data_IF_892882418483
#
_entry.id   IF_892882418483
#
_cell.length_a   1.000
_cell.length_b   1.000
_cell.length_c   1.000
_cell.angle_alpha   90.00
_cell.angle_beta   90.00
_cell.angle_gamma   90.00
#
_symmetry.space_group_name_H-M   'P 1'
#
loop_
_entity.id
_entity.type
_entity.pdbx_description
1 polymer ?
#
# COMPACT_ATOMS: atom_id res chain seq x y z
N UNK A 1 7.71 -31.20 -19.59
CA UNK A 1 7.21 -29.92 -19.39
C UNK A 1 5.90 -29.64 -21.05
N UNK A 2 5.08 -30.00 -21.10
CA UNK A 2 4.07 -29.06 -22.22
C UNK A 2 4.59 -27.65 -22.53
N UNK A 3 4.95 -26.99 -24.08
CA UNK A 3 5.01 -25.77 -23.58
C UNK A 3 3.37 -25.28 -23.80
N UNK A 4 3.14 -24.08 -23.29
CA UNK A 4 2.28 -23.55 -23.62
C UNK A 4 1.94 -22.58 -24.57
N UNK A 5 0.65 -22.92 -25.36
CA UNK A 5 0.67 -22.21 -26.46
C UNK A 5 0.41 -20.73 -26.45
N UNK A 6 0.25 -20.15 -27.34
CA UNK A 6 -0.40 -18.72 -26.95
C UNK A 6 -2.28 -18.33 -26.91
N UNK A 7 -2.52 -19.72 -27.65
CA UNK A 7 -4.02 -19.63 -27.17
C UNK A 7 -4.64 -20.21 -25.54
N UNK A 8 -3.80 -21.42 -24.71
CA UNK A 8 -3.88 -21.46 -23.51
C UNK A 8 -3.43 -20.51 -23.01
N UNK A 9 -2.37 -19.23 -22.82
CA UNK A 9 -2.39 -18.08 -21.95
C UNK A 9 -3.63 -17.43 -22.14
N UNK A 10 -3.80 -17.24 -23.31
CA UNK A 10 -5.27 -16.20 -24.20
C UNK A 10 -6.40 -16.66 -23.12
N UNK A 11 -6.27 -17.80 -23.40
CA UNK A 11 -7.50 -18.24 -22.02
C UNK A 11 -7.68 -18.64 -20.90
N UNK A 12 -6.69 -19.03 -20.21
CA UNK A 12 -6.11 -18.32 -19.09
C UNK A 12 -6.72 -17.11 -18.22
N UNK A 13 -5.65 -15.86 -19.14
CA UNK A 13 -6.41 -15.09 -19.16
C UNK A 13 -7.55 -14.34 -18.93
N UNK A 14 -8.43 -15.11 -19.72
CA UNK A 14 -9.67 -14.85 -19.88
C UNK A 14 -10.37 -14.98 -18.49
N UNK A 15 -9.98 -16.50 -18.24
CA UNK A 15 -10.60 -16.73 -17.22
C UNK A 15 -10.64 -16.55 -16.00
N UNK A 16 -9.43 -15.99 -15.87
CA UNK A 16 -8.90 -15.01 -14.84
C UNK A 16 -9.89 -13.88 -14.49
N UNK A 17 -9.98 -12.98 -15.94
CA UNK A 17 -10.57 -11.93 -16.35
C UNK A 17 -11.77 -11.67 -15.55
N UNK A 18 -13.05 -12.61 -15.96
CA UNK A 18 -14.09 -12.81 -15.62
C UNK A 18 -14.23 -13.43 -14.26
N UNK A 19 -12.81 -14.13 -13.57
CA UNK A 19 -13.56 -14.50 -12.27
C UNK A 19 -13.09 -13.55 -10.98
N UNK A 20 -12.13 -12.59 -11.42
CA UNK A 20 -11.68 -11.44 -11.19
C UNK A 20 -12.91 -9.87 -10.78
N UNK A 21 -13.66 -10.23 -12.23
CA UNK A 21 -14.58 -8.49 -12.87
C UNK A 21 -14.93 -8.25 -11.63
N UNK A 22 -16.00 -9.17 -11.03
CA UNK A 22 -16.90 -8.51 -9.94
C UNK A 22 -16.30 -7.61 -8.72
N UNK A 23 -14.44 -8.37 -8.82
CA UNK A 23 -14.25 -7.45 -7.59
C UNK A 23 -13.42 -6.34 -7.94
N UNK A 24 -12.86 -6.65 -8.95
CA UNK A 24 -12.14 -5.31 -9.67
C UNK A 24 -13.30 -4.05 -9.49
N UNK A 25 -14.70 -4.67 -10.43
CA UNK A 25 -15.65 -3.67 -10.36
C UNK A 25 -15.98 -2.77 -9.11
N UNK A 26 -16.22 -3.63 -8.21
CA UNK A 26 -16.20 -2.84 -6.85
C UNK A 26 -14.97 -1.98 -6.47
N UNK A 27 -13.93 -2.89 -6.50
CA UNK A 27 -12.36 -1.78 -5.78
C UNK A 27 -12.65 -0.30 -7.04
N UNK A 28 -12.96 -0.51 -7.81
CA UNK A 28 -12.60 0.54 -9.14
C UNK A 28 -14.32 1.70 -8.54
N UNK A 29 -14.87 1.07 -8.29
CA UNK A 29 -16.42 1.97 -7.51
C UNK A 29 -15.76 2.78 -5.87
N UNK A 30 -14.75 1.83 -5.46
CA UNK A 30 -14.69 2.02 -3.87
C UNK A 30 -13.70 3.39 -4.48
N UNK A 31 -12.85 3.38 -5.70
CA UNK A 31 -11.88 4.44 -5.56
C UNK A 31 -12.57 5.65 -6.15
N UNK A 32 -14.00 5.61 -6.57
CA UNK A 32 -14.70 6.53 -7.13
C UNK A 32 -14.52 7.79 -8.08
N UNK A 33 -14.49 8.96 -7.88
CA UNK A 33 -14.27 10.20 -7.96
C UNK A 33 -12.44 10.53 -8.54
N UNK A 34 -11.83 9.88 -6.43
CA UNK A 34 -10.63 10.16 -6.26
C UNK A 34 -9.89 9.60 -7.57
N UNK A 35 -10.40 8.44 -8.16
CA UNK A 35 -9.45 7.81 -9.15
C UNK A 35 -9.53 9.14 -10.19
N UNK A 36 -10.18 9.77 -10.68
CA UNK A 36 -10.18 10.94 -11.66
C UNK A 36 -9.42 12.04 -11.30
N UNK A 37 -9.34 12.63 -10.20
CA UNK A 37 -8.66 13.77 -9.62
C UNK A 37 -7.49 13.17 -9.25
N UNK A 38 -6.86 12.25 -9.10
CA UNK A 38 -5.24 11.73 -8.94
C UNK A 38 -4.55 11.17 -9.94
N UNK A 39 -5.30 10.92 -10.89
CA UNK A 39 -4.55 10.55 -12.40
C UNK A 39 -4.50 11.84 -13.25
N UNK A 40 -5.64 12.41 -13.02
CA UNK A 40 -5.97 13.49 -14.48
C UNK A 40 -5.00 14.90 -14.19
N UNK A 41 -4.88 15.41 -12.82
CA UNK A 41 -4.62 16.73 -12.56
C UNK A 41 -2.99 16.88 -11.91
N UNK A 42 -2.07 15.77 -11.80
CA UNK A 42 -0.74 15.84 -11.66
C UNK A 42 -0.44 16.40 -13.08
N UNK A 43 0.32 17.47 -12.55
CA UNK A 43 1.58 18.48 -13.69
C UNK A 43 2.52 17.70 -14.22
N UNK A 44 2.96 16.42 -13.95
CA UNK A 44 4.35 15.37 -14.46
C UNK A 44 3.67 14.17 -14.65
N UNK A 45 4.18 13.52 -16.16
CA UNK A 45 3.96 12.38 -16.54
C UNK A 45 4.41 11.29 -15.36
N UNK A 46 5.33 11.48 -14.78
CA UNK A 46 5.92 10.54 -13.76
C UNK A 46 4.99 10.60 -12.78
N UNK A 47 4.25 11.70 -12.34
CA UNK A 47 2.99 11.42 -11.26
C UNK A 47 2.15 10.78 -11.27
N UNK A 48 1.19 11.34 -12.89
CA UNK A 48 0.09 10.75 -13.23
C UNK A 48 0.54 9.20 -13.91
N UNK A 49 1.95 8.55 -13.78
CA UNK A 49 2.18 6.99 -14.20
C UNK A 49 1.70 6.46 -13.03
N UNK A 50 2.25 7.19 -11.55
CA UNK A 50 2.59 6.63 -10.32
C UNK A 50 1.08 6.44 -9.70
N UNK A 51 0.72 7.36 -9.84
CA UNK A 51 -1.25 7.43 -9.57
C UNK A 51 -2.02 6.33 -10.35
N UNK A 52 -1.94 6.24 -11.67
CA UNK A 52 -2.08 4.74 -12.71
C UNK A 52 -2.19 3.82 -12.17
N UNK A 53 -0.83 3.76 -11.78
CA UNK A 53 -0.12 2.26 -11.13
C UNK A 53 -0.81 1.96 -10.14
N UNK A 54 -0.93 3.13 -8.94
CA UNK A 54 -1.67 2.93 -7.93
C UNK A 54 -3.05 2.54 -7.35
N UNK A 55 -3.81 3.34 -8.41
CA UNK A 55 -5.18 2.85 -8.87
C UNK A 55 -5.49 1.47 -9.31
N UNK A 56 -4.61 0.81 -10.42
CA UNK A 56 -4.73 -0.22 -11.27
C UNK A 56 -4.22 -1.20 -10.01
N UNK A 57 -3.15 -1.02 -9.30
CA UNK A 57 -2.59 -1.74 -8.35
C UNK A 57 -3.78 -2.43 -7.17
N UNK A 58 -4.63 -1.44 -6.98
CA UNK A 58 -6.14 -1.55 -6.29
C UNK A 58 -7.06 -2.31 -6.58
N UNK A 59 -7.21 -1.46 -8.12
CA UNK A 59 -8.33 -2.36 -8.59
C UNK A 59 -8.25 -4.05 -8.43
N UNK A 60 -6.69 -4.40 -8.99
CA UNK A 60 -6.24 -5.52 -9.69
C UNK A 60 -6.17 -6.13 -7.80
N UNK A 61 -6.11 -6.00 -6.72
CA UNK A 61 -5.88 -6.32 -5.53
C UNK A 61 -4.05 -6.23 -5.10
N UNK A 62 -3.46 -6.02 -5.73
CA UNK A 62 -2.12 -6.02 -5.49
C UNK A 62 -1.95 -4.87 -4.85
N UNK A 63 -2.38 -4.48 -3.37
CA UNK A 63 -1.95 -3.80 -2.51
C UNK A 63 -0.83 -3.24 -1.98
N UNK A 64 0.00 -3.96 -1.65
CA UNK A 64 1.69 -3.62 -1.74
C UNK A 64 1.58 -3.07 -2.78
N UNK A 65 1.65 -3.18 -3.80
CA UNK A 65 2.26 -2.25 -4.80
C UNK A 65 1.27 -1.11 -5.21
N UNK A 66 0.23 -0.56 -4.65
CA UNK A 66 -0.46 0.13 -4.55
C UNK A 66 -0.28 1.34 -3.56
N UNK A 67 0.09 0.55 -2.12
CA UNK A 67 0.55 1.89 -1.28
C UNK A 67 2.25 1.86 -1.55
N UNK A 68 2.77 1.10 -1.97
CA UNK A 68 3.96 1.92 -2.78
C UNK A 68 3.83 2.51 -4.32
N UNK A 69 3.19 2.52 -4.91
CA UNK A 69 2.72 3.76 -5.88
C UNK A 69 2.10 5.26 -5.30
N UNK A 70 1.29 4.83 -4.32
CA UNK A 70 1.06 6.09 -4.07
C UNK A 70 2.42 6.80 -3.15
N UNK A 71 3.00 6.07 -2.33
CA UNK A 71 4.25 6.86 -1.42
C UNK A 71 5.21 7.52 -2.79
N UNK A 72 5.04 6.72 -3.59
CA UNK A 72 6.38 7.12 -4.96
C UNK A 72 5.51 8.47 -5.97
N UNK A 73 4.10 8.53 -6.02
CA UNK A 73 3.63 9.86 -6.35
C UNK A 73 3.70 11.38 -5.53
N UNK A 74 3.93 10.82 -4.48
CA UNK A 74 4.65 11.76 -3.51
C UNK A 74 5.32 12.24 -3.18
N UNK A 75 6.34 11.43 -3.05
CA UNK A 75 7.83 11.43 -3.13
C UNK A 75 8.15 12.98 -4.64
N UNK A 76 7.26 12.22 -6.11
CA UNK A 76 7.50 12.89 -7.07
C UNK A 76 7.28 14.52 -6.62
N UNK A 77 5.73 14.32 -6.07
CA UNK A 77 5.27 15.79 -6.19
C UNK A 77 5.80 16.68 -4.88
N UNK A 78 6.27 15.96 -3.81
CA UNK A 78 7.02 17.28 -3.34
C UNK A 78 8.49 17.25 -3.72
N UNK A 79 9.83 16.40 -4.45
CA UNK A 79 10.52 17.17 -5.19
C UNK A 79 10.41 18.23 -6.50
N UNK A 80 8.75 17.48 -7.11
CA UNK A 80 8.17 18.74 -7.96
C UNK A 80 8.18 20.24 -7.46
N UNK A 81 7.18 20.13 -6.34
CA UNK A 81 6.98 21.50 -5.53
C UNK A 81 7.99 22.34 -4.94
N UNK A 82 9.30 21.35 -4.26
CA UNK A 82 10.70 21.82 -3.94
C UNK A 82 11.33 22.61 -5.15
N UNK A 83 11.38 21.92 -6.22
CA UNK A 83 12.27 22.19 -7.79
C UNK A 83 11.09 23.89 -8.14
N UNK A 84 10.21 23.90 -8.20
CA UNK A 84 9.40 25.04 -8.58
C UNK A 84 9.45 26.22 -7.77
N UNK A 85 9.80 26.25 -6.47
CA UNK A 85 9.46 27.42 -5.65
C UNK A 85 11.11 27.91 -5.40
N UNK A 86 12.24 26.59 -5.84
CA UNK A 86 13.44 27.44 -6.00
C UNK A 86 13.88 28.54 -6.33
N UNK A 87 14.60 29.45 -6.02
CA UNK A 87 15.46 30.15 -6.83
C UNK A 87 16.33 29.62 -7.91
N UNK A 88 17.04 28.88 -7.63
CA UNK A 88 17.90 27.92 -8.60
C UNK A 88 17.28 26.29 -9.16
N UNK A 89 16.52 26.28 -9.58
CA UNK A 89 15.74 24.98 -9.56
C UNK A 89 16.68 23.54 -10.53
N UNK A 90 17.96 24.06 -10.82
CA UNK A 90 18.59 22.92 -11.11
C UNK A 90 19.44 22.68 -10.15
N UNK A 91 20.29 23.34 -9.25
CA UNK A 91 20.70 23.28 -7.96
C UNK A 91 20.14 22.65 -7.37
N UNK A 92 18.69 22.50 -6.52
CA UNK A 92 17.93 22.19 -6.03
C UNK A 92 17.93 20.54 -6.42
N UNK A 93 17.12 20.66 -7.41
CA UNK A 93 17.13 19.24 -8.46
C UNK A 93 18.45 18.18 -8.49
N UNK A 94 19.60 18.72 -8.58
CA UNK A 94 20.84 17.76 -8.06
C UNK A 94 20.92 17.40 -6.29
N UNK A 95 20.74 18.51 -5.64
CA UNK A 95 20.19 18.73 -4.07
C UNK A 95 19.14 16.75 -3.86
N UNK A 96 18.50 17.33 -4.61
CA UNK A 96 17.47 15.77 -4.30
C UNK A 96 17.15 14.92 -4.66
N UNK A 97 18.04 14.67 -5.99
CA UNK A 97 18.12 13.46 -7.41
C UNK A 97 17.92 12.51 -6.13
N UNK A 98 18.45 12.07 -5.22
CA UNK A 98 19.81 10.55 -4.79
C UNK A 98 19.04 10.48 -3.21
N UNK A 99 18.12 11.38 -2.83
CA UNK A 99 17.66 11.50 -1.42
C UNK A 99 16.53 10.73 -1.16
N UNK A 100 16.47 9.57 0.08
CA UNK A 100 15.00 8.77 0.45
C UNK A 100 14.36 9.86 0.42
N UNK A 101 12.69 9.15 0.06
CA UNK A 101 11.61 10.23 0.67
C UNK A 101 11.35 10.28 1.99
N UNK A 102 12.20 10.00 3.10
CA UNK A 102 11.81 10.50 4.38
C UNK A 102 13.05 11.94 4.29
N UNK A 103 14.20 11.91 3.75
CA UNK A 103 15.02 13.33 3.68
C UNK A 103 14.35 13.85 3.31
N UNK A 104 13.36 13.81 1.64
CA UNK A 104 12.75 14.78 1.16
C UNK A 104 11.39 15.34 2.02
N UNK A 105 10.95 14.17 3.10
CA UNK A 105 9.71 15.20 3.68
C UNK A 105 10.67 16.02 5.14
N UNK A 106 11.86 15.79 5.07
CA UNK A 106 12.83 16.47 6.13
C UNK A 106 12.94 17.94 5.62
N UNK A 107 13.43 17.74 4.40
CA UNK A 107 13.45 19.29 3.99
C UNK A 107 12.07 19.89 3.17
N UNK A 108 11.24 19.45 3.22
CA UNK A 108 9.88 20.10 2.57
C UNK A 108 8.84 20.41 4.04
N UNK A 109 9.61 20.74 5.52
CA UNK A 109 9.27 21.24 6.32
C UNK A 109 9.79 22.41 6.62
N UNK A 110 10.84 23.12 5.88
CA UNK A 110 10.53 24.38 5.97
C UNK A 110 9.84 24.68 4.30
N UNK A 111 9.04 23.93 3.86
CA UNK A 111 8.61 24.60 2.21
C UNK A 111 7.15 24.82 3.10
N UNK A 112 6.26 26.04 2.64
CA UNK A 112 5.33 26.67 3.61
C UNK A 112 4.03 25.92 2.42
N UNK A 113 4.09 25.92 1.52
CA UNK A 113 2.91 24.93 0.84
C UNK A 113 3.13 23.46 1.01
N UNK A 114 3.79 23.02 1.45
CA UNK A 114 3.91 21.51 1.86
C UNK A 114 3.60 21.15 3.44
N UNK A 115 3.48 22.06 4.10
CA UNK A 115 3.58 22.08 5.60
C UNK A 115 2.29 20.74 6.01
N UNK A 116 0.96 21.97 5.42
CA UNK A 116 0.13 21.41 5.44
C UNK A 116 -0.36 19.24 5.24
N UNK A 117 0.79 19.12 4.21
CA UNK A 117 0.24 17.37 3.78
C UNK A 117 1.78 16.62 4.40
N UNK A 118 2.61 17.26 5.38
CA UNK A 118 3.69 16.04 5.59
C UNK A 118 3.25 15.36 6.73
N UNK A 119 1.79 15.35 7.11
CA UNK A 119 1.33 14.32 8.24
C UNK A 119 1.01 12.83 7.45
N UNK A 120 0.95 13.11 6.33
CA UNK A 120 0.45 12.24 5.41
C UNK A 120 1.20 11.67 4.32
N UNK A 121 2.42 12.25 4.45
CA UNK A 121 3.73 12.06 3.45
C UNK A 121 4.25 11.19 4.71
N UNK A 122 4.33 11.22 6.13
CA UNK A 122 5.40 10.83 6.79
C UNK A 122 4.65 9.66 7.18
N UNK A 123 2.87 9.46 7.16
CA UNK A 123 2.19 8.30 7.21
C UNK A 123 2.40 7.51 5.66
N UNK A 124 2.49 7.87 4.66
CA UNK A 124 2.87 7.06 3.42
C UNK A 124 3.92 6.43 3.68
N UNK A 125 4.78 7.42 3.80
CA UNK A 125 6.88 6.77 3.97
C UNK A 125 6.59 5.58 5.08
N UNK A 126 5.75 5.45 5.75
CA UNK A 126 6.15 4.46 7.08
C UNK A 126 5.08 3.45 6.72
N UNK A 127 3.95 3.56 6.05
CA UNK A 127 3.28 2.42 5.09
C UNK A 127 4.36 1.67 4.10
N UNK A 128 4.71 2.60 3.11
CA UNK A 128 5.79 1.82 2.27
C UNK A 128 6.90 1.11 2.98
N UNK A 129 7.50 1.85 3.87
CA UNK A 129 8.53 0.81 4.68
C UNK A 129 7.95 -0.44 5.35
N UNK A 130 7.05 0.13 6.31
CA UNK A 130 6.53 -1.25 6.96
C UNK A 130 5.97 -2.39 6.40
N UNK A 131 5.08 -2.01 5.05
CA UNK A 131 3.86 -2.76 4.37
C UNK A 131 4.60 -3.28 3.40
N UNK A 132 5.47 -2.42 2.11
CA UNK A 132 5.07 -2.62 0.95
C UNK A 132 6.86 -2.97 0.64
N UNK A 133 7.65 -2.20 1.25
CA UNK A 133 9.08 -2.79 1.20
C UNK A 133 10.27 -3.74 1.68
N UNK A 134 9.99 -3.82 3.43
CA UNK A 134 10.65 -4.38 4.05
C UNK A 134 9.56 -5.68 4.97
N UNK A 135 8.08 -5.77 4.20
CA UNK A 135 7.81 -6.91 4.35
C UNK A 135 8.58 -8.34 4.17
N UNK A 136 8.76 -9.21 5.53
CA UNK A 136 9.43 -10.91 4.89
C UNK A 136 7.81 -11.53 4.16
N UNK A 137 8.59 -11.80 2.96
CA UNK A 137 7.43 -12.34 1.81
C UNK A 137 7.13 -14.10 2.60
N UNK A 138 6.16 -13.98 2.93
CA UNK A 138 6.50 -15.48 4.20
C UNK A 138 5.87 -16.45 3.10
N UNK A 139 4.90 -16.63 2.34
CA UNK A 139 5.14 -17.75 1.69
C UNK A 139 5.86 -18.53 1.09
N UNK A 140 7.07 -18.11 0.03
CA UNK A 140 8.22 -18.68 -0.01
C UNK A 140 9.16 -19.28 1.11
N UNK A 141 9.22 -18.60 2.32
CA UNK A 141 9.78 -18.76 3.39
C UNK A 141 9.12 -20.47 3.98
N UNK A 142 7.68 -20.09 4.01
CA UNK A 142 6.94 -21.38 5.36
C UNK A 142 7.43 -23.03 4.73
N UNK A 143 7.45 -23.02 3.19
CA UNK A 143 7.77 -24.27 2.58
C UNK A 143 9.31 -24.57 2.93
N UNK A 144 10.13 -23.68 3.82
CA UNK A 144 11.34 -23.80 3.76
C UNK A 144 11.60 -23.76 5.43
N UNK A 145 10.80 -23.40 6.34
CA UNK A 145 10.98 -23.29 7.23
C UNK A 145 10.37 -24.70 8.08
N UNK A 146 11.15 -25.73 8.42
CA UNK A 146 10.41 -26.54 9.20
C UNK A 146 9.90 -26.95 10.48
N UNK A 147 9.87 -25.57 10.98
CA UNK A 147 9.61 -25.50 12.50
C UNK A 147 8.52 -24.46 12.28
N UNK A 148 6.68 -24.73 12.65
CA UNK A 148 5.79 -23.85 12.45
C UNK A 148 6.08 -22.83 13.63
N UNK A 149 6.12 -23.32 14.63
CA UNK A 149 6.37 -22.03 15.89
C UNK A 149 7.76 -20.74 15.32
N UNK A 150 8.48 -20.90 14.64
CA UNK A 150 9.46 -20.16 14.22
C UNK A 150 8.34 -19.05 13.02
N UNK A 151 8.18 -19.70 12.36
CA UNK A 151 7.21 -19.43 11.34
C UNK A 151 6.11 -18.39 11.70
N UNK A 152 5.11 -18.99 12.43
CA UNK A 152 4.14 -18.36 13.35
C UNK A 152 4.81 -16.47 14.15
N UNK A 153 6.04 -17.31 14.76
CA UNK A 153 6.63 -15.96 15.42
C UNK A 153 7.01 -14.92 14.44
N UNK A 154 7.29 -15.41 13.50
CA UNK A 154 7.91 -14.26 12.56
C UNK A 154 7.07 -13.41 12.04
N UNK A 155 5.52 -14.66 11.20
CA UNK A 155 4.73 -13.53 10.59
C UNK A 155 3.43 -12.97 11.81
N UNK A 156 3.34 -12.79 12.74
CA UNK A 156 3.30 -12.25 14.30
C UNK A 156 3.60 -11.21 14.09
N UNK A 157 5.64 -10.83 14.05
CA UNK A 157 6.10 -9.74 14.21
C UNK A 157 5.80 -8.91 12.93
N UNK A 158 5.61 -9.56 11.94
CA UNK A 158 5.34 -8.94 10.75
C UNK A 158 4.06 -8.25 10.68
N UNK A 159 2.66 -9.12 10.95
CA UNK A 159 1.62 -8.37 11.52
C UNK A 159 1.56 -7.26 12.51
N UNK A 160 2.54 -7.60 13.28
CA UNK A 160 2.39 -5.90 14.66
C UNK A 160 3.27 -5.09 13.88
N UNK A 161 4.03 -5.05 12.75
CA UNK A 161 4.83 -3.99 11.95
C UNK A 161 3.71 -3.26 11.01
N UNK A 162 2.90 -3.95 10.40
CA UNK A 162 2.30 -3.63 9.54
C UNK A 162 0.59 -2.87 10.06
N UNK A 163 0.56 -3.33 11.37
CA UNK A 163 -0.95 -2.74 12.60
C UNK A 163 -0.02 -1.40 13.08
N UNK A 164 1.32 -1.26 13.71
CA UNK A 164 2.04 -0.49 13.73
C UNK A 164 2.09 0.78 13.00
N UNK A 165 2.02 0.96 11.44
CA UNK A 165 2.18 1.59 10.25
C UNK A 165 0.76 2.21 10.38
N UNK A 166 -0.70 1.48 10.39
CA UNK A 166 -1.50 2.28 10.36
C UNK A 166 -1.63 3.31 11.20
N UNK A 167 -2.76 3.77 11.27
CA UNK A 167 -3.43 5.01 11.91
C UNK A 167 -4.14 4.31 13.48
N UNK A 168 -4.49 4.96 14.55
CA UNK A 168 -4.97 4.30 15.67
C UNK A 168 -6.27 3.78 15.49
N UNK A 169 -7.06 4.40 14.72
CA UNK A 169 -8.25 4.44 13.87
C UNK A 169 -8.28 2.78 12.91
N UNK A 170 -7.15 3.00 12.18
CA UNK A 170 -7.23 1.32 11.70
C UNK A 170 -6.49 0.45 12.31
N UNK A 171 -5.71 0.94 12.68
CA UNK A 171 -5.25 -0.33 13.96
C UNK A 171 -6.26 -1.19 14.49
N UNK A 172 -6.71 -0.32 15.03
CA UNK A 172 -7.88 -1.39 16.09
C UNK A 172 -8.71 -2.04 15.48
N UNK A 173 -9.39 -0.86 14.18
CA UNK A 173 -10.23 -2.07 13.27
C UNK A 173 -9.82 -3.23 12.49
N UNK A 174 -8.08 -3.68 12.57
CA UNK A 174 -7.69 -4.59 12.34
C UNK A 174 -7.21 -5.69 13.14
N UNK A 175 -7.09 -5.10 14.61
CA UNK A 175 -6.76 -5.82 15.65
C UNK A 175 -8.51 -6.51 15.99
N UNK A 176 -9.60 -5.76 15.78
CA UNK A 176 -10.73 -6.72 15.73
C UNK A 176 -11.31 -7.37 15.11
N UNK A 177 -10.54 -7.65 14.05
CA UNK A 177 -10.62 -8.96 12.90
C UNK A 177 -10.86 -10.21 13.54
N UNK A 178 -11.83 -10.93 12.62
CA UNK A 178 -11.76 -12.56 13.40
C UNK A 178 -11.04 -13.23 12.32
N UNK A 179 -9.98 -14.37 12.58
CA UNK A 179 -9.76 -15.59 12.23
C UNK A 179 -11.17 -16.61 12.45
N UNK A 180 -11.43 -17.41 11.22
CA UNK A 180 -12.21 -18.17 10.84
C UNK A 180 -11.38 -19.70 10.76
N UNK A 181 -11.35 -20.26 11.70
CA UNK A 181 -11.05 -21.77 11.56
C UNK A 181 -11.61 -22.45 10.79
N UNK A 182 -11.23 -23.60 10.41
CA UNK A 182 -11.41 -24.86 9.66
C UNK A 182 -12.79 -25.21 10.21
N UNK A 183 -12.77 -25.20 11.89
CA UNK A 183 -14.24 -26.01 12.75
C UNK A 183 -15.52 -24.90 12.46
N UNK A 184 -15.21 -23.16 12.13
CA UNK A 184 -15.97 -22.40 11.43
C UNK A 184 -16.01 -21.67 12.89
N UNK A 185 -15.42 -21.96 14.22
CA UNK A 185 -15.19 -20.89 15.12
C UNK A 185 -14.23 -19.74 14.49
N UNK A 186 -15.10 -18.63 15.53
CA UNK A 186 -14.22 -17.38 15.43
C UNK A 186 -12.99 -16.85 16.44
N UNK A 187 -11.55 -16.57 16.28
CA UNK A 187 -10.71 -15.66 17.04
C UNK A 187 -10.41 -14.56 17.08
N UNK A 188 -10.10 -13.50 17.65
CA UNK A 188 -9.93 -12.43 17.47
C UNK A 188 -8.41 -12.15 17.28
N UNK A 189 -8.53 -11.50 16.62
CA UNK A 189 -6.81 -11.34 15.88
C UNK A 189 -5.95 -10.70 16.96
N UNK A 190 -6.54 -9.58 17.68
CA UNK A 190 -5.89 -9.50 19.02
C UNK A 190 -5.60 -10.68 20.01
N UNK A 191 -5.95 -10.99 19.94
CA UNK A 191 -5.62 -12.28 21.68
C UNK A 191 -4.82 -13.37 20.50
N UNK A 192 -4.66 -13.69 19.16
CA UNK A 192 -3.32 -14.35 18.48
C UNK A 192 -2.63 -13.74 18.57
N UNK A 193 -1.97 -12.20 18.22
CA UNK A 193 -1.27 -11.06 18.33
C UNK A 193 -0.50 -11.27 20.31
N UNK A 194 -1.67 -11.63 20.84
CA UNK A 194 -1.21 -11.17 22.29
C UNK A 194 -0.10 -12.34 22.59
N UNK A 195 -0.29 -13.85 22.15
CA UNK A 195 0.00 -14.61 22.26
C UNK A 195 0.85 -15.39 21.52
N UNK A 196 2.37 -15.62 20.26
CA UNK A 196 2.27 -15.90 19.46
C UNK A 196 1.98 -17.38 19.70
N UNK A 197 2.54 -18.50 21.18
CA UNK A 197 2.70 -19.54 21.27
C UNK A 197 1.68 -20.16 21.34
N UNK A 198 0.48 -19.54 21.52
CA UNK A 198 -1.07 -20.32 21.01
C UNK A 198 -1.69 -21.09 20.06
N UNK A 199 -2.23 -22.16 20.53
CA UNK A 199 -2.83 -23.23 19.37
C UNK A 199 -3.26 -22.32 18.00
N UNK A 200 -4.30 -20.83 18.24
CA UNK A 200 -4.55 -20.07 17.43
C UNK A 200 -3.43 -19.38 16.65
N UNK A 201 -2.50 -19.33 16.54
CA UNK A 201 -1.73 -18.80 16.22
C UNK A 201 -1.22 -19.53 14.88
N UNK A 202 -1.48 -20.75 14.53
CA UNK A 202 -1.28 -21.48 13.73
C UNK A 202 -2.79 -20.80 12.73
N UNK A 203 -3.52 -20.84 13.07
CA UNK A 203 -4.76 -19.94 12.52
C UNK A 203 -4.30 -18.86 11.42
N UNK A 204 -3.50 -18.04 11.46
CA UNK A 204 -3.18 -17.29 11.37
C UNK A 204 -2.40 -17.53 9.74
N UNK A 205 -1.40 -18.67 9.48
CA UNK A 205 -0.90 -18.94 8.20
C UNK A 205 -1.70 -19.24 7.00
N UNK A 206 -3.56 -19.48 7.31
CA UNK A 206 -4.37 -19.66 6.68
C UNK A 206 -5.15 -18.16 6.06
N UNK A 207 -5.10 -17.33 7.45
CA UNK A 207 -5.54 -16.21 6.88
C UNK A 207 -5.28 -15.34 5.79
N UNK A 208 -6.15 -14.76 4.69
CA UNK A 208 -5.75 -13.95 3.99
C UNK A 208 -5.76 -12.57 4.16
N UNK A 209 -4.46 -12.12 4.77
CA UNK A 209 -3.89 -10.44 5.09
C UNK A 209 -4.10 -9.70 4.00
N UNK A 210 -4.31 -10.17 2.86
CA UNK A 210 -4.16 -8.74 1.53
C UNK A 210 -5.45 -8.37 1.69
N UNK A 211 -6.36 -9.06 1.82
CA UNK A 211 -7.82 -8.61 1.67
C UNK A 211 -8.55 -7.59 3.21
N UNK A 212 -8.25 -8.23 3.88
CA UNK A 212 -8.65 -8.31 5.56
C UNK A 212 -7.98 -7.05 6.00
N UNK A 213 -6.43 -6.63 5.96
CA UNK A 213 -5.55 -5.70 6.53
C UNK A 213 -5.00 -5.22 5.51
N UNK A 214 -4.16 -5.31 4.25
CA UNK A 214 -4.00 -4.46 3.40
C UNK A 214 -4.87 -3.87 2.12
N UNK A 215 -6.00 -4.43 2.34
CA UNK A 215 -6.87 -3.58 1.50
C UNK A 215 -6.98 -2.14 1.91
N UNK A 216 -7.77 -2.17 3.49
CA UNK A 216 -7.92 -1.09 3.94
C UNK A 216 -6.91 -0.19 4.15
N UNK A 217 -5.80 -0.54 4.36
CA UNK A 217 -4.31 0.43 4.39
C UNK A 217 -3.95 0.78 3.31
N UNK A 218 -4.26 0.09 1.90
CA UNK A 218 -3.99 0.76 0.32
C UNK A 218 -5.05 1.54 0.24
N UNK A 219 -6.07 1.83 0.35
CA UNK A 219 -7.52 2.36 0.37
C UNK A 219 -7.01 3.73 1.10
N UNK A 220 -6.71 3.76 2.23
CA UNK A 220 -6.49 4.82 2.95
C UNK A 220 -4.92 5.71 2.10
N UNK A 221 -3.95 4.62 1.95
CA UNK A 221 -2.64 5.34 1.46
C UNK A 221 -3.12 5.94 -0.08
N UNK A 222 -4.02 5.68 -0.80
CA UNK A 222 -4.71 6.26 -1.94
C UNK A 222 -5.35 7.39 -1.56
N UNK A 223 -6.14 7.40 -0.53
CA UNK A 223 -7.18 8.64 -0.08
C UNK A 223 -5.70 9.77 0.05
N UNK A 224 -5.13 9.27 0.68
CA UNK A 224 -3.73 10.33 1.35
C UNK A 224 -3.42 10.95 0.07
N UNK A 225 -3.18 9.92 -0.89
CA UNK A 225 -2.13 10.51 -1.94
C UNK A 225 -2.81 11.70 -2.65
N UNK A 226 -4.57 10.97 -3.03
CA UNK A 226 -5.41 11.89 -4.11
C UNK A 226 -5.95 13.17 -3.13
N UNK A 227 -6.17 12.67 -1.58
CA UNK A 227 -5.68 14.33 -1.34
C UNK A 227 -4.66 14.94 -1.41
N UNK A 228 -3.71 14.78 -1.44
CA UNK A 228 -2.44 16.10 -1.69
C UNK A 228 -2.88 16.44 -2.90
N UNK A 229 -2.85 15.22 -4.08
CA UNK A 229 -2.86 15.95 -5.27
C UNK A 229 -4.06 16.67 -5.41
N UNK A 230 -5.32 16.94 -4.77
CA UNK A 230 -6.38 17.92 -5.15
C UNK A 230 -6.25 19.04 -4.27
N UNK A 231 -5.24 19.03 -3.21
CA UNK A 231 -4.84 20.02 -2.45
C UNK A 231 -3.85 20.97 -3.30
N UNK A 232 -2.59 20.46 -3.72
CA UNK A 232 -1.71 20.86 -4.62
C UNK A 232 -2.11 21.70 -6.34
N UNK A 233 -2.69 20.97 -6.40
CA UNK A 233 -3.81 21.20 -7.79
C UNK A 233 -5.03 21.22 -7.83
N UNK A 234 -5.57 22.46 -7.40
CA UNK A 234 -7.22 22.37 -7.76
C UNK A 234 -7.59 22.51 -8.92
N UNK A 235 -8.74 21.89 -8.87
CA UNK A 235 -9.63 21.78 -10.52
C UNK A 235 -9.42 23.50 -10.86
N UNK A 236 -9.10 23.86 -11.91
CA UNK A 236 -9.36 25.42 -12.30
C UNK A 236 -11.25 25.41 -12.23
N UNK A 237 -11.75 26.11 -12.27
CA UNK A 237 -13.24 26.38 -11.96
C UNK A 237 -13.25 27.48 -13.56
#
# INVERSE_FOLDING_TARGET
MKERTFEDAKRTITELDERTAKERASRLQELGVMFSNAVERPTSQRMSDYSTEAAMSYVSGCFRSCIFCCSAAVDQIFRHEMILESKNPKEEMDKLRDKPFGTIIHFAEDEERLQRFLGDAKHLNKLRNNVAVHPLCFWPFQTRLKDEEIANKVMIQDLRKIIAAADDEDAEKIRQQFIIREDGSRVVLADVLADPTSPEASDLLMWRIDNDVLKPLALKAYQKMAGIVEGLYPAEY
#
